data_IF_522183194952
#
_entry.id   IF_522183194952
#
_cell.length_a   1.000
_cell.length_b   1.000
_cell.length_c   1.000
_cell.angle_alpha   90.00
_cell.angle_beta   90.00
_cell.angle_gamma   90.00
#
_symmetry.space_group_name_H-M   'P 1'
#
loop_
_entity.id
_entity.type
_entity.pdbx_description
1 polymer ?
#
# COMPACT_ATOMS: atom_id res chain seq x y z
N UNK A 1 19.72 45.70 -8.33
CA UNK A 1 20.10 44.83 -9.72
C UNK A 1 20.75 43.88 -8.79
N UNK A 2 20.73 42.38 -9.07
CA UNK A 2 20.89 41.86 -8.22
C UNK A 2 22.39 41.63 -8.77
N UNK A 3 23.47 41.04 -8.06
CA UNK A 3 24.75 41.13 -9.01
C UNK A 3 24.91 39.29 -9.72
N UNK A 4 25.57 39.68 -10.81
CA UNK A 4 25.71 38.22 -11.75
C UNK A 4 26.09 37.26 -10.54
N UNK A 5 26.64 37.46 -9.32
CA UNK A 5 27.53 35.87 -8.54
C UNK A 5 26.50 35.36 -8.06
N UNK A 6 25.44 36.92 -8.04
CA UNK A 6 24.01 36.07 -6.53
C UNK A 6 22.75 35.43 -7.11
N UNK A 7 22.96 35.94 -8.93
CA UNK A 7 22.22 34.70 -9.48
C UNK A 7 22.74 33.48 -9.78
N UNK A 8 23.83 33.04 -10.26
CA UNK A 8 24.64 31.78 -10.18
C UNK A 8 24.49 31.08 -9.17
N UNK A 9 24.16 31.87 -7.86
CA UNK A 9 24.20 31.04 -6.77
C UNK A 9 22.74 30.21 -6.12
N UNK A 10 21.87 31.48 -6.63
CA UNK A 10 20.36 31.11 -6.38
C UNK A 10 20.01 29.99 -7.61
N UNK A 11 20.31 30.64 -9.14
CA UNK A 11 19.92 29.49 -10.00
C UNK A 11 20.70 27.82 -9.70
N UNK A 12 22.24 27.75 -9.18
CA UNK A 12 22.72 26.46 -9.07
C UNK A 12 22.01 26.01 -7.67
N UNK A 13 21.40 26.84 -6.82
CA UNK A 13 20.36 26.55 -5.32
C UNK A 13 19.53 25.38 -5.95
N UNK A 14 18.12 26.08 -6.93
CA UNK A 14 17.05 25.77 -7.32
C UNK A 14 17.24 24.63 -7.87
N UNK A 15 17.81 24.31 -8.63
CA UNK A 15 18.31 23.28 -9.46
C UNK A 15 19.01 22.04 -8.66
N UNK A 16 19.63 22.10 -7.61
CA UNK A 16 19.95 21.29 -6.67
C UNK A 16 19.12 20.55 -5.96
N UNK A 17 17.94 21.46 -5.48
CA UNK A 17 16.77 20.99 -4.70
C UNK A 17 15.97 20.39 -5.40
N UNK A 18 15.53 20.53 -6.89
CA UNK A 18 14.30 20.32 -7.49
C UNK A 18 14.98 18.60 -7.85
N UNK A 19 16.27 18.43 -8.06
CA UNK A 19 16.75 17.28 -8.47
C UNK A 19 16.70 16.52 -7.00
N UNK A 20 17.01 16.92 -5.95
CA UNK A 20 16.91 16.11 -4.87
C UNK A 20 15.22 15.64 -4.82
N UNK A 21 14.51 16.59 -4.81
CA UNK A 21 13.00 15.98 -4.61
C UNK A 21 12.57 15.26 -5.85
N UNK A 22 12.84 15.86 -6.71
CA UNK A 22 12.74 14.47 -8.01
C UNK A 22 13.09 13.02 -7.57
N UNK A 23 14.66 13.52 -7.56
CA UNK A 23 15.32 11.85 -7.17
C UNK A 23 14.42 10.99 -5.93
N UNK A 24 14.41 12.05 -4.70
CA UNK A 24 13.08 11.24 -3.28
C UNK A 24 11.66 11.22 -3.73
N UNK A 25 11.11 11.67 -5.16
CA UNK A 25 10.17 11.12 -5.44
C UNK A 25 9.91 9.92 -6.73
N UNK A 26 11.10 9.53 -7.06
CA UNK A 26 11.49 8.33 -8.01
C UNK A 26 11.62 7.47 -7.19
N UNK A 27 12.64 7.62 -6.17
CA UNK A 27 12.74 6.48 -4.73
C UNK A 27 11.39 5.78 -4.37
N UNK A 28 11.09 6.61 -3.94
CA UNK A 28 8.88 6.47 -3.45
C UNK A 28 8.26 6.07 -4.51
N UNK A 29 8.46 6.40 -5.63
CA UNK A 29 7.84 5.47 -6.56
C UNK A 29 8.22 4.28 -7.14
N UNK A 30 9.47 3.89 -7.25
CA UNK A 30 10.57 2.65 -7.56
C UNK A 30 10.48 1.63 -6.80
N UNK A 31 10.18 2.16 -5.48
CA UNK A 31 10.21 1.58 -4.16
C UNK A 31 8.50 0.45 -4.18
N UNK A 32 7.87 0.53 -5.14
CA UNK A 32 6.90 -0.41 -5.64
C UNK A 32 7.43 -1.80 -4.46
N UNK A 33 7.14 -2.35 -3.74
CA UNK A 33 7.88 -3.50 -3.20
C UNK A 33 7.84 -4.09 -4.32
N UNK A 34 8.33 -5.64 -5.35
CA UNK A 34 8.44 -6.69 -6.08
C UNK A 34 7.92 -7.30 -5.01
N UNK A 35 6.39 -8.08 -5.27
CA UNK A 35 6.35 -8.78 -4.60
C UNK A 35 7.18 -10.17 -4.99
N UNK A 36 7.91 -10.46 -4.31
CA UNK A 36 8.69 -11.40 -4.21
C UNK A 36 7.68 -12.84 -3.93
N UNK A 37 7.63 -13.61 -5.40
CA UNK A 37 7.06 -15.03 -4.69
C UNK A 37 7.43 -16.17 -3.89
N UNK A 38 7.10 -15.97 -2.83
CA UNK A 38 7.74 -17.07 -2.10
C UNK A 38 7.59 -18.08 -2.70
N UNK A 39 8.28 -19.34 -3.16
CA UNK A 39 8.36 -20.86 -3.73
C UNK A 39 7.49 -20.48 -5.35
N UNK A 40 7.80 -21.02 -6.18
CA UNK A 40 6.55 -21.91 -6.97
C UNK A 40 6.47 -22.71 -7.23
N UNK A 41 5.36 -22.74 -6.63
CA UNK A 41 4.42 -23.82 -6.61
C UNK A 41 3.27 -23.22 -7.25
N UNK A 42 2.88 -23.70 -8.00
CA UNK A 42 1.36 -23.16 -8.37
C UNK A 42 -0.13 -24.11 -7.77
N UNK A 43 -0.64 -23.59 -7.28
CA UNK A 43 -1.87 -24.26 -6.38
C UNK A 43 -2.64 -24.12 -7.19
N UNK A 44 -3.41 -24.77 -8.28
CA UNK A 44 -4.73 -25.02 -8.74
C UNK A 44 -5.80 -24.35 -8.10
N UNK A 45 -6.03 -23.73 -7.27
CA UNK A 45 -7.24 -23.47 -6.22
C UNK A 45 -8.18 -21.13 -6.86
N UNK A 46 -7.08 -21.00 -7.07
CA UNK A 46 -7.37 -19.17 -7.26
C UNK A 46 -8.33 -19.15 -8.48
N UNK A 47 -8.68 -19.58 -9.60
CA UNK A 47 -9.31 -19.69 -10.53
C UNK A 47 -10.82 -19.60 -10.34
N UNK A 48 -11.29 -19.70 -9.35
CA UNK A 48 -13.10 -20.66 -8.70
C UNK A 48 -13.72 -19.57 -8.45
N UNK A 49 -13.42 -17.97 -8.18
CA UNK A 49 -13.86 -17.14 -8.36
C UNK A 49 -13.74 -15.95 -8.77
N UNK A 50 -12.61 -15.81 -10.06
CA UNK A 50 -12.70 -15.47 -10.93
C UNK A 50 -13.92 -15.04 -12.18
N UNK A 51 -15.17 -15.37 -11.64
CA UNK A 51 -16.12 -15.82 -12.77
C UNK A 51 -17.51 -14.68 -12.14
N UNK A 52 -17.12 -14.08 -11.46
CA UNK A 52 -17.86 -12.93 -10.42
C UNK A 52 -17.45 -11.56 -10.98
N UNK A 53 -17.83 -11.43 -12.35
CA UNK A 53 -17.82 -9.90 -12.78
C UNK A 53 -16.57 -8.77 -12.56
N UNK A 54 -15.93 -8.78 -13.65
CA UNK A 54 -15.31 -7.43 -14.04
C UNK A 54 -15.90 -5.85 -14.13
N UNK A 55 -16.65 -5.27 -13.16
CA UNK A 55 -17.30 -4.49 -12.86
C UNK A 55 -16.11 -3.29 -12.83
N UNK A 56 -16.63 -2.48 -13.64
CA UNK A 56 -15.64 -1.19 -13.09
C UNK A 56 -15.62 -0.06 -11.79
N UNK A 57 -16.31 -0.71 -10.89
CA UNK A 57 -16.41 0.09 -9.42
C UNK A 57 -15.15 -1.01 -8.50
N UNK A 58 -15.14 -2.09 -9.02
CA UNK A 58 -14.19 -3.13 -7.89
C UNK A 58 -12.66 -2.35 -7.51
N UNK A 59 -12.17 -1.19 -8.17
CA UNK A 59 -11.28 -0.32 -7.40
C UNK A 59 -11.61 0.65 -6.79
N UNK A 60 -12.61 0.93 -6.79
CA UNK A 60 -13.76 2.07 -5.50
C UNK A 60 -13.70 1.32 -4.27
N UNK A 61 -13.94 0.03 -4.31
CA UNK A 61 -14.14 -0.79 -3.66
C UNK A 61 -13.28 -1.13 -2.40
N UNK A 62 -12.08 -1.14 -3.18
CA UNK A 62 -10.88 -0.87 -2.48
C UNK A 62 -10.22 -0.17 -1.93
N UNK A 63 -10.74 1.32 -2.10
CA UNK A 63 -10.60 2.29 -1.17
C UNK A 63 -11.78 2.64 0.12
N UNK A 64 -12.83 1.98 -0.18
CA UNK A 64 -14.01 2.16 0.55
C UNK A 64 -13.39 1.41 2.15
N UNK A 65 -13.89 2.26 3.25
CA UNK A 65 -13.88 1.47 4.79
C UNK A 65 -14.93 0.48 5.09
N UNK A 66 -15.38 0.40 3.78
CA UNK A 66 -16.98 -0.57 4.71
C UNK A 66 -15.79 -2.07 4.77
N UNK A 67 -16.61 -2.99 5.17
CA UNK A 67 -16.29 -4.35 5.55
C UNK A 67 -16.33 -5.47 3.94
N UNK A 68 -15.93 -6.01 3.88
CA UNK A 68 -15.87 -6.67 2.52
C UNK A 68 -16.72 -7.86 2.78
N UNK A 69 -17.14 -7.62 1.81
CA UNK A 69 -18.09 -8.98 1.43
C UNK A 69 -18.18 -10.37 1.63
N UNK A 70 -16.77 -10.56 2.04
CA UNK A 70 -16.11 -12.04 1.94
C UNK A 70 -14.74 -11.93 2.39
N UNK A 71 -14.65 -13.08 2.94
CA UNK A 71 -12.81 -13.08 3.92
C UNK A 71 -11.95 -12.53 2.64
N UNK A 72 -10.59 -12.44 3.17
CA UNK A 72 -9.97 -12.12 2.71
C UNK A 72 -9.29 -13.50 2.38
N UNK A 73 -8.13 -13.53 0.89
CA UNK A 73 -7.66 -14.51 0.79
C UNK A 73 -6.04 -13.40 1.34
N UNK A 74 -5.18 -14.41 2.28
CA UNK A 74 -3.83 -13.59 2.84
C UNK A 74 -3.69 -12.77 1.96
N UNK A 75 -3.07 -12.86 0.18
CA UNK A 75 -2.75 -12.07 -0.31
C UNK A 75 -3.19 -10.93 -0.35
N UNK A 76 -4.64 -10.58 -0.56
CA UNK A 76 -5.27 -9.51 -0.38
C UNK A 76 -5.39 -9.05 0.78
N UNK A 77 -5.46 -9.81 1.93
CA UNK A 77 -5.35 -8.82 3.39
C UNK A 77 -3.87 -8.15 3.40
N UNK A 78 -3.14 -8.84 2.97
CA UNK A 78 -1.82 -8.16 3.08
C UNK A 78 -1.90 -6.80 2.47
N UNK A 79 -2.64 -6.82 0.52
CA UNK A 79 -2.74 -5.82 0.55
C UNK A 79 -3.31 -4.60 0.66
N UNK A 80 -4.55 -4.92 1.44
CA UNK A 80 -5.30 -4.25 2.25
C UNK A 80 -4.47 -3.69 3.39
N UNK A 81 -3.50 -4.47 3.90
CA UNK A 81 -2.96 -3.32 4.76
C UNK A 81 -1.97 -2.76 4.70
N UNK A 82 -1.63 -2.63 3.26
CA UNK A 82 -1.03 -1.99 2.65
C UNK A 82 -1.41 -0.51 2.31
N UNK A 83 -2.60 -0.85 1.69
CA UNK A 83 -3.44 -0.04 0.72
C UNK A 83 -3.90 1.14 2.16
N UNK A 84 -4.41 0.68 3.37
CA UNK A 84 -4.92 1.16 4.37
C UNK A 84 -4.07 1.08 5.73
N UNK A 85 -2.54 1.48 5.43
CA UNK A 85 -1.82 1.83 5.99
C UNK A 85 -1.59 3.43 7.43
N UNK A 86 -2.53 4.18 6.88
CA UNK A 86 -2.85 5.42 7.63
C UNK A 86 -4.09 5.19 8.06
N UNK A 87 -4.93 4.10 8.02
CA UNK A 87 -6.28 3.93 8.54
C UNK A 87 -5.75 3.31 10.44
N UNK A 88 -6.54 3.67 11.34
CA UNK A 88 -6.86 2.86 12.51
C UNK A 88 -7.89 1.73 11.71
N UNK A 89 -7.24 0.34 12.98
CA UNK A 89 -8.22 -0.37 13.06
C UNK A 89 -9.32 -0.43 13.58
N UNK A 90 -9.52 0.43 14.70
CA UNK A 90 -11.02 0.63 14.92
C UNK A 90 -11.59 1.48 13.83
N UNK A 91 -10.91 2.18 13.23
CA UNK A 91 -11.96 3.36 12.10
C UNK A 91 -12.04 3.14 10.87
N UNK A 92 -11.57 1.74 10.54
CA UNK A 92 -11.29 1.04 8.84
C UNK A 92 -12.04 -0.17 9.36
N UNK A 93 -13.18 -0.55 8.49
CA UNK A 93 -13.56 -2.34 9.23
C UNK A 93 -13.05 -3.06 8.23
N UNK A 94 -12.52 -2.24 6.39
CA UNK A 94 -11.57 -3.48 5.66
C UNK A 94 -10.72 -3.67 6.72
N UNK A 95 -10.08 -2.68 6.70
CA UNK A 95 -8.46 -2.98 7.75
C UNK A 95 -8.50 -4.17 8.49
N UNK A 96 -10.12 -4.04 9.80
CA UNK A 96 -9.76 -4.73 10.64
C UNK A 96 -10.19 -6.21 9.92
N UNK A 97 -11.24 -6.36 9.33
CA UNK A 97 -11.50 -7.86 7.92
C UNK A 97 -9.57 -8.32 7.89
N UNK A 98 -8.90 -7.57 7.04
CA UNK A 98 -7.72 -8.01 6.90
C UNK A 98 -6.56 -8.22 7.52
N UNK A 99 -7.04 -7.45 8.97
CA UNK A 99 -6.23 -7.78 10.51
C UNK A 99 -6.51 -9.37 10.41
N UNK A 100 -8.02 -9.37 10.93
CA UNK A 100 -8.63 -10.94 11.14
C UNK A 100 -8.37 -11.74 10.34
N UNK A 101 -7.84 -11.46 9.53
CA UNK A 101 -7.68 -12.72 7.92
C UNK A 101 -6.54 -13.51 8.43
N UNK A 102 -5.16 -12.43 8.63
CA UNK A 102 -3.77 -12.59 8.82
C UNK A 102 -3.49 -13.30 9.79
N UNK A 103 -4.33 -12.74 11.05
CA UNK A 103 -4.55 -13.42 12.60
C UNK A 103 -4.77 -14.88 12.53
N UNK A 104 -5.92 -15.52 11.84
CA UNK A 104 -6.38 -16.16 11.98
C UNK A 104 -5.52 -17.44 10.96
N UNK A 105 -4.63 -17.16 10.04
CA UNK A 105 -4.12 -17.85 9.34
C UNK A 105 -2.39 -17.90 9.87
N UNK A 106 -2.59 -17.33 11.35
CA UNK A 106 -0.93 -17.18 11.68
C UNK A 106 0.13 -16.63 10.97
N UNK A 107 -0.37 -15.77 10.17
CA UNK A 107 0.09 -14.31 9.74
C UNK A 107 0.82 -13.19 10.26
N UNK A 108 0.21 -13.18 11.32
CA UNK A 108 0.32 -11.44 11.88
C UNK A 108 -0.27 -12.13 13.52
N UNK A 109 1.16 -11.68 14.51
CA UNK A 109 0.44 -11.44 15.84
C UNK A 109 -0.25 -10.41 16.71
N UNK A 110 -1.31 -10.48 16.96
CA UNK A 110 -1.78 -8.96 17.82
C UNK A 110 -1.14 -8.36 18.81
N UNK A 111 -0.43 -7.46 18.54
CA UNK A 111 0.37 -6.75 19.67
C UNK A 111 -0.11 -6.26 20.29
N UNK A 112 -0.47 -7.37 21.65
CA UNK A 112 -1.17 -7.06 23.05
C UNK A 112 -0.47 -5.86 23.84
N UNK A 113 0.19 -4.91 23.26
CA UNK A 113 0.83 -3.99 24.51
C UNK A 113 -0.26 -2.56 24.04
N UNK A 114 -0.61 -2.58 22.94
CA UNK A 114 -1.45 -1.72 22.13
C UNK A 114 -3.64 -1.47 22.80
N UNK A 115 -3.62 -2.69 23.33
CA UNK A 115 -4.88 -2.40 23.96
C UNK A 115 -4.92 -1.91 25.32
N UNK A 116 -4.85 -0.82 25.77
CA UNK A 116 -4.60 0.15 26.41
C UNK A 116 -5.86 1.07 26.55
#
# INVERSE_FOLDING_TARGET
MIDWPVFVVIAAAVVSVTMVMVGVAHLRTTRRPVAVPANGIRCPDAERNDAAGRRPDAWLSDWTHAAPQREFTVTQAHATMQQHRTCGIDNCARKAAAFATLVEQGRMKPDSSRRV
#
